data_IF_827512419967
#
_entry.id   IF_827512419967
#
_cell.length_a   1.000
_cell.length_b   1.000
_cell.length_c   1.000
_cell.angle_alpha   90.00
_cell.angle_beta   90.00
_cell.angle_gamma   90.00
#
_symmetry.space_group_name_H-M   'P 1'
#
loop_
_entity.id
_entity.type
_entity.pdbx_description
1 polymer ?
#
# COMPACT_ATOMS: atom_id res chain seq x y z
N UNK A 1 1.36 8.63 7.36
CA UNK A 1 -0.31 8.33 7.57
C UNK A 1 -0.26 6.38 7.50
N UNK A 2 -0.65 6.03 7.75
CA UNK A 2 -1.08 4.59 7.65
C UNK A 2 -1.13 3.99 6.14
N UNK A 3 -1.67 5.34 5.30
CA UNK A 3 -1.46 4.67 3.97
C UNK A 3 -0.33 4.73 3.00
N UNK A 4 0.66 5.84 3.85
CA UNK A 4 2.22 6.17 3.28
C UNK A 4 2.76 4.57 3.56
N UNK A 5 2.67 4.43 5.25
CA UNK A 5 3.04 3.03 5.68
C UNK A 5 2.85 1.52 5.18
N UNK A 6 1.63 1.50 4.46
CA UNK A 6 1.34 0.69 3.79
C UNK A 6 1.96 0.63 2.05
N UNK A 7 2.02 1.65 1.79
CA UNK A 7 3.06 2.02 0.52
C UNK A 7 4.70 1.58 0.54
N UNK A 8 5.21 2.42 1.76
CA UNK A 8 6.40 1.79 2.17
C UNK A 8 6.54 0.44 2.68
N UNK A 9 5.62 -0.28 3.06
CA UNK A 9 5.77 -1.70 3.24
C UNK A 9 5.73 -2.34 1.99
N UNK A 10 4.52 -2.05 0.70
CA UNK A 10 4.66 -2.38 -0.71
C UNK A 10 6.10 -2.73 -1.49
N UNK A 11 6.64 -1.46 -1.24
CA UNK A 11 8.26 -0.90 -1.58
C UNK A 11 9.01 -1.70 -1.01
N UNK A 12 9.45 -2.10 0.28
CA UNK A 12 9.73 -2.74 0.92
C UNK A 12 10.14 -4.03 0.78
N UNK A 13 8.75 -5.26 0.83
CA UNK A 13 8.26 -6.45 -0.33
C UNK A 13 8.97 -6.65 -1.60
N UNK A 14 8.84 -5.30 -2.16
CA UNK A 14 9.30 -5.65 -3.99
C UNK A 14 10.85 -5.53 -4.01
N UNK A 15 11.42 -4.39 -2.88
CA UNK A 15 12.89 -4.56 -2.49
C UNK A 15 13.35 -5.72 -1.97
N UNK A 16 12.62 -6.81 -1.27
CA UNK A 16 13.07 -8.04 -0.59
C UNK A 16 12.88 -9.04 -1.72
N UNK A 17 12.06 -8.85 -2.29
CA UNK A 17 12.15 -10.15 -3.66
C UNK A 17 13.48 -9.94 -4.72
N UNK A 18 13.32 -8.27 -5.02
CA UNK A 18 14.58 -8.05 -5.97
C UNK A 18 16.08 -8.52 -5.42
N UNK A 19 16.41 -7.97 -4.26
CA UNK A 19 17.20 -8.03 -3.71
C UNK A 19 17.62 -9.43 -3.78
N UNK A 20 16.57 -10.46 -3.26
CA UNK A 20 16.56 -12.34 -2.86
C UNK A 20 17.10 -12.44 -4.20
N UNK A 21 16.11 -12.48 -5.18
CA UNK A 21 16.86 -12.66 -6.54
C UNK A 21 18.72 -12.15 -7.08
N UNK A 22 18.20 -11.39 -6.62
CA UNK A 22 20.35 -10.94 -7.10
C UNK A 22 20.65 -11.41 -6.24
N UNK A 23 20.48 -12.26 -4.89
CA UNK A 23 21.46 -12.99 -3.80
C UNK A 23 21.19 -14.13 -4.15
N UNK A 24 20.48 -14.58 -5.06
CA UNK A 24 20.53 -16.45 -5.09
C UNK A 24 21.18 -16.12 -6.58
N UNK A 25 21.78 -15.48 -7.55
CA UNK A 25 21.79 -15.36 -8.63
C UNK A 25 24.01 -14.74 -8.20
N UNK A 26 23.66 -14.20 -7.65
CA UNK A 26 25.52 -13.14 -7.56
C UNK A 26 26.79 -14.23 -6.98
N UNK A 27 27.32 -13.71 -7.41
CA UNK A 27 28.81 -14.74 -6.62
C UNK A 27 30.07 -13.45 -5.79
N UNK A 28 29.63 -14.39 -4.48
CA UNK A 28 31.20 -13.97 -3.57
C UNK A 28 30.65 -11.96 -3.34
N UNK A 29 31.30 -11.40 -4.02
CA UNK A 29 31.22 -9.69 -2.84
C UNK A 29 29.80 -9.26 -2.74
N UNK A 30 28.81 -9.28 -3.59
CA UNK A 30 27.54 -8.87 -3.69
C UNK A 30 26.72 -9.38 -2.31
N UNK A 31 27.18 -10.38 -1.95
CA UNK A 31 26.34 -11.44 -0.84
C UNK A 31 26.36 -11.04 0.30
N UNK A 32 27.15 -10.45 0.84
CA UNK A 32 27.25 -9.80 2.18
C UNK A 32 26.61 -8.27 2.02
N UNK A 33 26.87 -7.48 1.52
CA UNK A 33 25.69 -6.38 1.31
C UNK A 33 24.05 -6.74 0.91
N UNK A 34 23.97 -7.64 0.27
CA UNK A 34 22.55 -8.15 -0.31
C UNK A 34 22.19 -8.78 1.14
N UNK A 35 23.15 -9.46 1.89
CA UNK A 35 22.09 -10.21 3.34
C UNK A 35 21.75 -8.96 3.93
N UNK A 36 23.03 -8.25 4.87
CA UNK A 36 22.64 -6.95 5.81
C UNK A 36 21.35 -6.50 4.88
N UNK A 37 21.47 -6.39 3.35
CA UNK A 37 19.83 -5.53 3.33
C UNK A 37 18.74 -6.15 3.44
N UNK A 38 18.83 -7.55 3.10
CA UNK A 38 17.38 -8.24 2.85
C UNK A 38 17.20 -8.12 4.56
N UNK A 39 18.30 -8.44 5.44
CA UNK A 39 17.81 -8.43 7.11
C UNK A 39 17.61 -7.07 7.52
N UNK A 40 18.06 -6.11 6.90
CA UNK A 40 17.36 -4.55 7.09
C UNK A 40 16.06 -4.54 6.76
N UNK A 41 15.82 -4.71 5.59
CA UNK A 41 14.25 -4.77 5.05
C UNK A 41 13.58 -5.24 5.51
N UNK A 42 13.68 -6.73 5.62
CA UNK A 42 12.83 -8.17 6.82
C UNK A 42 12.47 -7.21 8.15
N UNK A 43 13.33 -6.64 8.70
CA UNK A 43 13.30 -6.17 10.17
C UNK A 43 12.08 -4.83 10.18
N UNK A 44 12.54 -4.17 8.91
CA UNK A 44 11.67 -2.82 8.80
C UNK A 44 10.35 -3.06 8.38
N UNK A 45 10.14 -4.03 7.08
CA UNK A 45 8.58 -4.78 7.23
C UNK A 45 7.90 -5.50 8.14
N UNK A 46 8.69 -5.62 8.99
CA UNK A 46 8.15 -5.98 10.03
C UNK A 46 7.78 -5.20 11.27
N UNK A 47 8.33 -4.05 11.60
CA UNK A 47 8.10 -3.03 11.95
C UNK A 47 7.19 -2.42 11.62
N UNK A 48 6.90 -1.90 10.48
CA UNK A 48 5.82 -1.69 9.78
C UNK A 48 4.85 -2.36 9.78
N UNK A 49 4.55 -3.52 9.57
CA UNK A 49 2.95 -4.01 10.00
C UNK A 49 2.98 -4.55 11.33
N UNK A 50 3.45 -4.18 12.29
CA UNK A 50 3.30 -4.43 13.54
C UNK A 50 2.70 -2.72 14.05
N UNK A 51 3.30 -1.49 13.43
CA UNK A 51 2.83 -0.20 13.50
C UNK A 51 1.40 0.19 12.56
N UNK A 52 1.43 -0.68 11.53
CA UNK A 52 0.21 -0.62 10.83
C UNK A 52 -1.24 -0.64 12.00
N UNK A 53 -0.86 -2.14 12.19
CA UNK A 53 -1.64 -3.02 12.99
C UNK A 53 -2.06 -2.25 14.03
N UNK A 54 -0.76 -2.16 15.04
CA UNK A 54 -0.99 -1.24 16.18
C UNK A 54 -2.22 0.30 16.35
N UNK A 55 -2.14 0.84 14.90
CA UNK A 55 -2.21 2.06 14.89
C UNK A 55 -3.92 1.70 14.20
N UNK A 56 -4.50 0.91 13.50
CA UNK A 56 -5.72 0.50 12.73
C UNK A 56 -6.28 -0.05 14.06
N UNK A 57 -6.29 -0.62 15.23
CA UNK A 57 -6.93 -0.91 16.27
C UNK A 57 -7.26 0.14 16.74
N UNK A 58 -6.34 0.96 17.27
CA UNK A 58 -6.31 1.98 17.70
C UNK A 58 -7.24 3.16 17.01
N UNK A 59 -7.36 3.12 15.74
CA UNK A 59 -8.82 4.23 15.31
C UNK A 59 -9.58 3.45 15.45
N UNK A 60 -9.82 1.69 15.34
CA UNK A 60 -11.10 1.15 15.32
C UNK A 60 -11.96 1.65 17.28
N UNK A 61 -10.99 1.14 18.13
CA UNK A 61 -11.14 1.69 19.17
C UNK A 61 -11.91 3.03 19.58
N UNK A 62 -11.12 4.10 18.71
CA UNK A 62 -11.70 5.65 18.82
C UNK A 62 -12.54 6.41 18.44
N UNK A 63 -13.47 5.60 17.65
CA UNK A 63 -14.33 5.88 16.80
C UNK A 63 -15.52 6.01 17.82
N UNK A 64 -15.54 8.24 18.11
CA UNK A 64 -17.06 8.68 18.67
C UNK A 64 -18.53 8.29 17.63
N UNK A 65 -19.44 8.63 18.35
CA UNK A 65 -20.61 8.36 17.86
C UNK A 65 -21.28 9.47 16.92
N UNK A 66 -20.42 10.39 16.60
CA UNK A 66 -20.64 11.85 15.23
C UNK A 66 -20.16 11.65 14.09
N UNK A 67 -19.78 11.42 13.14
CA UNK A 67 -19.92 11.20 12.27
C UNK A 67 -19.21 9.43 11.54
N UNK A 68 -19.73 8.70 12.54
CA UNK A 68 -19.14 7.28 12.62
C UNK A 68 -18.89 6.22 11.22
N UNK A 69 -20.07 6.83 10.16
CA UNK A 69 -20.32 6.07 9.05
C UNK A 69 -18.68 6.30 8.37
N UNK A 70 -18.39 8.41 7.55
CA UNK A 70 -17.42 8.50 6.96
C UNK A 70 -16.21 7.77 7.48
N UNK A 71 -15.89 7.72 8.58
CA UNK A 71 -14.61 7.16 9.45
C UNK A 71 -14.79 6.21 9.82
N UNK A 72 -15.59 4.96 9.97
CA UNK A 72 -15.88 3.46 9.42
C UNK A 72 -15.14 3.04 8.14
N UNK A 73 -15.60 3.65 6.89
CA UNK A 73 -15.58 3.71 5.67
C UNK A 73 -13.94 3.30 5.61
N UNK A 74 -13.65 4.58 6.08
CA UNK A 74 -12.31 5.21 5.72
C UNK A 74 -10.84 3.97 6.17
N UNK A 75 -11.49 3.34 7.58
CA UNK A 75 -10.88 2.06 8.68
C UNK A 75 -11.09 0.85 7.75
N UNK A 76 -12.36 0.80 7.03
CA UNK A 76 -12.18 -0.24 6.61
C UNK A 76 -11.58 -0.65 5.10
N UNK A 77 -11.93 0.98 4.34
CA UNK A 77 -10.59 0.43 3.33
C UNK A 77 -8.90 0.65 3.75
N UNK A 78 -8.29 1.14 5.05
CA UNK A 78 -7.47 0.77 5.35
C UNK A 78 -7.25 -0.37 5.89
N UNK A 79 -7.67 -1.06 6.17
CA UNK A 79 -7.79 -2.16 6.58
C UNK A 79 -7.54 -3.37 5.23
N UNK A 80 -8.41 -3.32 4.03
CA UNK A 80 -8.57 -3.84 2.96
C UNK A 80 -7.12 -3.72 2.66
N UNK A 81 -6.42 -2.61 2.32
CA UNK A 81 -5.30 -1.94 1.34
C UNK A 81 -4.45 -3.14 2.73
N UNK A 82 -4.46 -2.97 3.81
CA UNK A 82 -3.50 -3.78 4.60
C UNK A 82 -3.26 -4.90 4.47
N UNK A 83 -4.51 -5.74 4.43
CA UNK A 83 -4.49 -6.95 3.96
C UNK A 83 -4.41 -7.45 2.81
N UNK A 84 -4.25 -6.89 1.88
CA UNK A 84 -3.72 -6.85 0.20
C UNK A 84 -2.75 -7.05 0.60
N UNK A 85 -1.51 -5.80 1.12
CA UNK A 85 -0.34 -5.90 1.27
C UNK A 85 0.46 -7.09 1.92
N UNK A 86 -0.50 -7.39 3.19
CA UNK A 86 0.22 -8.80 3.47
C UNK A 86 0.18 -10.04 2.71
N UNK A 87 -1.19 -10.17 2.19
CA UNK A 87 -0.98 -10.97 1.06
C UNK A 87 0.22 -11.34 0.18
N UNK A 88 0.20 -9.95 -0.40
CA UNK A 88 1.20 -9.80 -1.46
C UNK A 88 2.95 -10.53 -0.63
N UNK A 89 2.71 -9.97 0.74
CA UNK A 89 3.88 -10.11 1.05
C UNK A 89 4.09 -11.57 1.22
N UNK A 90 3.03 -12.52 1.90
CA UNK A 90 3.20 -13.51 2.00
C UNK A 90 3.70 -14.20 0.73
N UNK A 91 2.81 -13.79 -0.36
CA UNK A 91 3.24 -14.97 -2.03
C UNK A 91 4.70 -14.62 -2.24
N UNK A 92 5.05 -13.05 -2.03
CA UNK A 92 6.74 -13.25 -2.09
C UNK A 92 7.54 -13.97 -1.47
N UNK A 93 7.18 -13.95 -0.20
CA UNK A 93 7.90 -14.80 0.70
C UNK A 93 7.88 -16.12 0.67
N UNK A 94 6.99 -17.07 -0.16
CA UNK A 94 5.98 -18.00 -0.30
C UNK A 94 7.14 -18.44 -1.85
N UNK A 95 7.15 -17.72 -2.63
CA UNK A 95 7.95 -17.88 -3.72
C UNK A 95 9.51 -17.35 -3.30
N UNK A 96 9.92 -16.63 -2.72
CA UNK A 96 11.33 -16.82 -2.19
C UNK A 96 11.53 -17.92 -1.05
N UNK A 97 10.72 -18.57 -0.36
CA UNK A 97 11.07 -20.07 0.01
C UNK A 97 10.90 -21.14 -1.03
N UNK A 98 10.45 -21.28 -1.93
CA UNK A 98 10.52 -22.25 -3.16
C UNK A 98 11.38 -22.08 -3.59
N UNK A 99 12.29 -20.90 -4.45
CA UNK A 99 13.80 -20.62 -4.82
C UNK A 99 14.60 -21.29 -3.97
N UNK A 100 14.61 -21.14 -2.58
CA UNK A 100 16.05 -21.49 -2.03
C UNK A 100 15.47 -22.92 -1.67
N UNK A 101 14.31 -23.43 -1.47
CA UNK A 101 14.81 -25.06 -1.78
C UNK A 101 15.10 -25.68 -2.95
N UNK A 102 14.76 -25.01 -4.21
CA UNK A 102 15.70 -25.26 -5.42
C UNK A 102 16.93 -25.19 -5.64
N UNK A 103 17.42 -24.16 -4.67
CA UNK A 103 18.51 -24.26 -4.88
C UNK A 103 19.73 -24.58 -3.64
N UNK A 104 18.75 -25.15 -3.06
CA UNK A 104 19.47 -26.39 -1.53
C UNK A 104 19.35 -27.69 -2.35
N UNK A 105 18.35 -28.03 -3.14
CA UNK A 105 18.13 -29.07 -4.01
C UNK A 105 19.80 -29.20 -4.83
N UNK A 106 19.56 -28.27 -5.71
CA UNK A 106 20.88 -28.37 -6.35
C UNK A 106 22.27 -28.57 -6.33
N UNK A 107 22.30 -27.81 -4.97
CA UNK A 107 24.19 -27.57 -4.16
C UNK A 107 24.15 -29.22 -3.41
N UNK A 108 22.91 -29.60 -2.97
CA UNK A 108 23.16 -30.96 -2.58
C UNK A 108 23.42 -32.21 -3.51
N UNK A 109 22.82 -32.19 -4.53
CA UNK A 109 23.00 -32.99 -5.76
C UNK A 109 24.93 -32.71 -6.37
N UNK A 110 25.55 -31.41 -6.37
CA UNK A 110 27.27 -31.11 -6.17
C UNK A 110 28.06 -32.12 -4.96
N UNK A 111 27.19 -32.38 -3.95
CA UNK A 111 28.05 -32.64 -2.72
C UNK A 111 27.05 -34.26 -2.66
N UNK A 112 26.11 -34.76 -3.41
CA UNK A 112 25.71 -35.94 -3.07
C UNK A 112 24.83 -36.03 -4.32
N UNK A 113 25.64 -36.34 -5.68
CA UNK A 113 25.25 -37.06 -6.79
C UNK A 113 23.64 -37.96 -7.14
N UNK A 114 23.91 -38.72 -6.04
CA UNK A 114 22.53 -39.95 -6.32
C UNK A 114 21.67 -39.56 -4.84
N UNK A 115 21.37 -38.21 -4.64
CA UNK A 115 20.09 -38.24 -3.92
C UNK A 115 18.87 -38.29 -3.87
N UNK A 116 17.92 -39.34 -3.70
CA UNK A 116 16.53 -38.98 -4.02
C UNK A 116 15.52 -37.88 -3.43
N UNK A 117 14.68 -37.63 -3.59
CA UNK A 117 13.89 -36.26 -3.59
C UNK A 117 13.23 -35.79 -2.08
N UNK A 118 13.02 -37.65 -1.71
CA UNK A 118 13.06 -37.87 -0.35
C UNK A 118 13.94 -37.47 0.51
N UNK A 119 15.37 -37.84 -0.03
CA UNK A 119 16.47 -37.16 1.13
C UNK A 119 16.64 -35.97 0.94
N UNK A 120 16.38 -35.06 -0.03
CA UNK A 120 16.73 -33.35 -0.40
C UNK A 120 15.71 -33.30 0.69
N UNK A 121 14.54 -33.49 0.50
CA UNK A 121 13.17 -32.22 1.83
C UNK A 121 13.63 -33.14 3.02
N UNK A 122 14.12 -33.92 3.12
CA UNK A 122 14.57 -34.68 4.56
C UNK A 122 15.70 -33.53 5.17
N UNK A 123 16.44 -33.56 3.99
CA UNK A 123 17.73 -32.34 4.51
C UNK A 123 17.27 -31.20 4.48
N UNK A 124 16.17 -30.34 3.73
CA UNK A 124 15.89 -29.14 3.95
C UNK A 124 15.09 -28.98 5.37
N UNK A 125 14.14 -30.21 5.48
CA UNK A 125 13.37 -30.00 6.60
C UNK A 125 14.15 -30.20 7.94
N UNK A 126 14.92 -31.27 8.60
CA UNK A 126 15.34 -32.10 9.56
C UNK A 126 16.75 -31.18 9.91
N UNK A 127 17.58 -31.01 8.82
CA UNK A 127 18.80 -30.40 8.48
C UNK A 127 20.22 -31.70 9.22
N UNK A 128 20.23 -32.66 8.74
CA UNK A 128 20.93 -33.69 8.92
C UNK A 128 21.97 -33.27 8.90
N UNK A 129 23.12 -32.54 9.29
CA UNK A 129 24.38 -32.39 9.37
C UNK A 129 25.46 -33.36 8.97
N UNK A 130 25.07 -34.41 9.84
CA UNK A 130 25.74 -36.07 9.33
C UNK A 130 25.53 -36.49 8.41
N UNK A 131 24.48 -36.68 7.55
CA UNK A 131 24.74 -37.43 6.15
C UNK A 131 25.91 -36.38 5.51
N UNK A 132 26.07 -35.01 5.52
CA UNK A 132 26.39 -34.24 4.51
C UNK A 132 27.96 -34.39 5.21
N UNK A 133 28.11 -34.73 6.35
CA UNK A 133 29.47 -35.17 6.73
C UNK A 133 30.20 -36.01 6.22
N UNK A 134 29.27 -36.88 6.38
CA UNK A 134 29.66 -38.18 5.56
C UNK A 134 29.90 -38.12 3.72
N UNK A 135 29.64 -37.46 3.23
CA UNK A 135 29.72 -37.32 1.94
C UNK A 135 30.47 -36.06 1.73
N UNK A 136 31.26 -35.32 2.34
CA UNK A 136 32.51 -34.59 2.31
C UNK A 136 33.25 -35.42 2.70
N UNK A 137 33.45 -36.47 3.40
CA UNK A 137 34.96 -36.73 3.44
C UNK A 137 35.03 -38.09 2.50
N UNK A 138 34.01 -38.64 1.52
CA UNK A 138 34.19 -39.61 0.35
C UNK A 138 34.19 -38.98 -0.62
N UNK A 139 33.94 -37.82 -0.59
CA UNK A 139 34.20 -36.85 -2.25
C UNK A 139 35.98 -36.48 -2.27
N UNK A 140 35.52 -37.09 -3.37
CA UNK A 140 37.31 -36.33 -4.20
C UNK A 140 37.74 -35.02 -4.43
N UNK A 141 36.39 -34.40 -4.78
CA UNK A 141 36.52 -32.60 -4.44
C UNK A 141 36.14 -31.85 -3.19
N UNK A 142 36.76 -32.14 -2.52
CA UNK A 142 36.52 -31.64 -1.14
C UNK A 142 36.48 -30.59 -0.96
N UNK A 143 37.02 -29.46 -1.68
CA UNK A 143 36.89 -27.54 -1.91
C UNK A 143 35.86 -27.48 -1.97
N UNK A 144 35.35 -27.77 -3.13
CA UNK A 144 33.95 -27.99 -4.32
C UNK A 144 32.84 -28.25 -2.99
N UNK A 145 32.69 -29.63 -2.44
CA UNK A 145 31.85 -29.79 -1.48
C UNK A 145 31.76 -29.06 -0.20
N UNK A 146 32.85 -28.40 0.12
CA UNK A 146 32.61 -27.79 1.18
C UNK A 146 32.26 -26.48 1.20
N UNK A 147 32.59 -25.72 -0.29
CA UNK A 147 31.72 -24.83 -0.51
C UNK A 147 29.81 -24.74 -0.82
N UNK A 148 29.82 -26.00 -1.14
CA UNK A 148 28.53 -26.36 -1.39
C UNK A 148 28.18 -26.49 -0.10
N UNK A 149 28.31 -27.34 0.75
CA UNK A 149 28.02 -27.29 2.03
C UNK A 149 27.60 -25.78 3.10
N UNK A 150 29.06 -24.90 3.00
CA UNK A 150 28.44 -23.83 3.69
C UNK A 150 27.42 -23.08 2.84
N UNK A 151 27.23 -22.74 1.34
CA UNK A 151 26.10 -22.55 0.88
C UNK A 151 24.80 -23.10 1.56
N UNK A 152 24.67 -24.55 1.07
CA UNK A 152 23.46 -25.19 1.97
C UNK A 152 22.90 -24.65 2.88
N UNK A 153 23.93 -24.38 4.61
CA UNK A 153 23.98 -23.85 5.73
C UNK A 153 23.21 -22.59 5.51
N UNK A 154 23.89 -21.59 4.72
CA UNK A 154 23.48 -20.26 4.53
C UNK A 154 21.89 -19.92 3.86
N UNK A 155 21.46 -20.84 3.05
CA UNK A 155 20.18 -21.06 2.71
C UNK A 155 19.43 -21.71 3.56
N UNK A 156 19.27 -22.89 4.19
CA UNK A 156 18.95 -23.16 5.14
C UNK A 156 18.35 -22.40 6.58
N UNK A 157 19.33 -21.31 6.84
CA UNK A 157 19.01 -20.25 7.67
C UNK A 157 17.91 -19.42 6.98
N UNK A 158 18.23 -18.82 6.12
CA UNK A 158 17.27 -18.27 5.11
C UNK A 158 15.97 -18.64 4.80
N UNK A 159 15.55 -20.23 4.84
CA UNK A 159 14.82 -20.59 4.62
C UNK A 159 13.50 -20.28 6.15
N UNK A 160 14.50 -20.62 7.24
CA UNK A 160 14.22 -20.70 8.87
C UNK A 160 13.47 -19.02 9.11
N UNK A 161 14.01 -18.48 8.70
CA UNK A 161 13.38 -16.73 9.06
C UNK A 161 12.28 -16.43 7.93
N UNK A 162 12.37 -17.16 6.88
CA UNK A 162 10.99 -16.94 5.68
C UNK A 162 9.88 -17.81 5.97
N UNK A 163 10.03 -18.54 6.57
CA UNK A 163 9.22 -19.71 7.62
C UNK A 163 8.75 -19.04 8.60
N UNK A 164 9.19 -18.20 9.56
CA UNK A 164 9.53 -17.49 10.67
C UNK A 164 8.18 -16.46 9.93
N UNK A 165 8.34 -15.54 9.06
CA UNK A 165 7.88 -14.45 8.59
C UNK A 165 6.32 -14.91 7.81
N UNK A 166 6.78 -15.88 7.68
CA UNK A 166 5.23 -16.82 6.33
C UNK A 166 4.03 -16.67 7.53
N UNK A 167 4.96 -17.74 9.26
CA UNK A 167 3.91 -17.79 10.32
C UNK A 167 3.74 -16.46 11.19
N UNK A 168 4.46 -15.54 10.83
CA UNK A 168 4.01 -14.37 11.84
C UNK A 168 2.70 -13.56 10.97
N UNK A 169 2.87 -13.20 9.51
CA UNK A 169 2.29 -12.92 8.24
C UNK A 169 0.75 -13.40 8.38
N UNK A 170 0.47 -14.78 8.58
CA UNK A 170 -0.46 -15.80 8.56
C UNK A 170 -1.27 -15.31 9.75
N UNK A 171 -0.56 -14.99 11.02
CA UNK A 171 -1.11 -14.42 12.06
C UNK A 171 -1.92 -13.62 12.40
N UNK A 172 -1.13 -12.73 11.47
CA UNK A 172 -1.34 -10.90 10.97
C UNK A 172 -2.52 -11.13 10.19
N UNK A 173 -2.60 -11.42 9.71
CA UNK A 173 -3.78 -12.16 8.62
C UNK A 173 -5.15 -12.61 9.05
N UNK A 174 -5.27 -13.48 10.28
CA UNK A 174 -6.19 -13.81 10.88
C UNK A 174 -6.62 -12.76 11.59
N UNK A 175 -5.64 -12.25 12.44
CA UNK A 175 -6.56 -10.98 13.39
C UNK A 175 -6.87 -10.19 12.58
N UNK A 176 -6.52 -9.43 11.28
CA UNK A 176 -7.10 -8.28 10.91
C UNK A 176 -8.24 -9.34 9.97
N UNK A 177 -8.50 -10.33 9.62
CA UNK A 177 -9.56 -11.05 8.47
C UNK A 177 -10.89 -11.17 9.25
N UNK A 178 -10.44 -11.59 10.71
CA UNK A 178 -12.20 -11.32 11.70
C UNK A 178 -12.87 -10.26 11.15
N UNK A 179 -12.41 -9.37 11.07
CA UNK A 179 -13.12 -8.02 11.25
C UNK A 179 -13.96 -7.71 9.62
N UNK A 180 -13.47 -7.96 8.49
CA UNK A 180 -13.30 -7.75 7.26
C UNK A 180 -14.86 -8.15 6.57
N UNK A 181 -15.76 -9.74 7.45
CA UNK A 181 -16.85 -10.31 6.59
C UNK A 181 -17.95 -9.74 7.29
N UNK A 182 -18.18 -9.22 7.94
CA UNK A 182 -19.10 -8.46 8.44
C UNK A 182 -19.04 -6.49 7.91
N UNK A 183 -18.40 -6.41 7.00
CA UNK A 183 -18.20 -4.73 5.74
C UNK A 183 -17.91 -4.46 4.72
N UNK A 184 -18.07 -5.82 3.98
CA UNK A 184 -18.59 -5.77 2.25
C UNK A 184 -19.46 -5.16 2.18
N UNK A 185 -20.38 -4.84 2.78
CA UNK A 185 -21.64 -3.94 2.69
C UNK A 185 -21.46 -2.58 2.86
N UNK A 186 -20.93 -2.49 3.64
CA UNK A 186 -20.14 -0.64 4.15
C UNK A 186 -19.35 -0.38 3.00
N UNK A 187 -18.23 -0.73 2.15
CA UNK A 187 -17.38 -0.50 1.10
C UNK A 187 -17.88 -0.36 -0.11
N UNK A 188 -18.98 -0.63 -0.26
CA UNK A 188 -19.84 -0.25 -1.61
C UNK A 188 -20.39 0.90 -1.21
N UNK A 189 -20.97 1.34 -0.04
CA UNK A 189 -21.50 2.69 -0.02
C UNK A 189 -20.52 4.00 0.30
N UNK A 190 -18.86 3.28 0.26
CA UNK A 190 -18.17 4.86 0.38
C UNK A 190 -17.70 5.02 -1.12
N UNK A 191 -17.69 4.35 -2.70
CA UNK A 191 -17.50 4.27 -3.40
C UNK A 191 -18.76 5.40 -3.74
N UNK A 192 -19.78 4.92 -3.12
CA UNK A 192 -21.09 5.69 -4.02
C UNK A 192 -21.15 7.01 -3.04
N UNK A 193 -20.65 7.17 -1.63
CA UNK A 193 -20.57 8.15 -1.53
C UNK A 193 -19.61 9.23 -1.47
N UNK A 194 -18.50 8.90 -2.18
CA UNK A 194 -17.28 9.80 -2.75
C UNK A 194 -17.89 9.78 -3.69
N UNK A 195 -18.54 9.45 -4.78
CA UNK A 195 -19.07 9.36 -5.58
C UNK A 195 -20.12 10.83 -5.83
N UNK A 196 -20.89 10.59 -4.77
CA UNK A 196 -22.01 12.08 -4.65
C UNK A 196 -21.30 12.83 -3.78
N UNK A 197 -19.82 12.85 -3.26
CA UNK A 197 -19.42 14.20 -2.46
C UNK A 197 -18.97 14.47 -4.09
N UNK A 198 -18.03 13.95 -4.82
CA UNK A 198 -17.35 14.56 -6.12
C UNK A 198 -18.82 15.02 -6.94
N UNK A 199 -19.86 14.54 -7.13
CA UNK A 199 -20.77 15.04 -7.69
C UNK A 199 -21.33 16.40 -7.10
N UNK A 200 -21.57 16.78 -6.10
CA UNK A 200 -22.11 17.69 -5.39
C UNK A 200 -20.60 18.95 -5.03
N UNK A 201 -19.54 18.67 -5.21
CA UNK A 201 -18.53 20.12 -4.80
C UNK A 201 -18.80 20.14 -6.49
N UNK A 202 -18.73 19.50 -7.75
CA UNK A 202 -18.90 19.54 -9.28
C UNK A 202 -20.21 20.58 -9.03
N UNK A 203 -21.23 20.19 -8.70
CA UNK A 203 -22.69 20.94 -8.47
C UNK A 203 -22.36 22.45 -7.63
N UNK A 204 -21.81 22.41 -6.97
CA UNK A 204 -21.18 23.53 -6.00
C UNK A 204 -20.36 24.27 -6.88
N UNK A 205 -19.52 23.89 -7.43
CA UNK A 205 -18.94 24.55 -8.02
C UNK A 205 -19.67 25.82 -9.87
N UNK A 206 -20.72 24.94 -10.20
CA UNK A 206 -21.81 25.22 -11.09
C UNK A 206 -22.38 26.11 -10.34
N UNK A 207 -23.27 26.09 -9.23
CA UNK A 207 -23.99 27.20 -8.74
C UNK A 207 -23.08 27.86 -8.39
N UNK A 208 -21.77 27.69 -7.79
CA UNK A 208 -21.50 29.35 -7.30
C UNK A 208 -20.89 30.42 -9.05
N UNK A 209 -20.11 29.22 -9.84
CA UNK A 209 -20.29 30.27 -11.25
C UNK A 209 -21.29 30.79 -11.85
N UNK A 210 -22.61 30.28 -11.66
CA UNK A 210 -23.94 30.92 -11.86
C UNK A 210 -24.24 32.30 -10.52
N UNK A 211 -23.99 31.85 -9.82
CA UNK A 211 -24.18 33.23 -8.44
C UNK A 211 -22.97 34.63 -9.21
N UNK A 212 -22.16 34.02 -9.81
CA UNK A 212 -21.58 34.94 -10.09
C UNK A 212 -21.78 35.74 -10.89
N UNK A 213 -22.13 35.21 -12.13
CA UNK A 213 -22.81 35.50 -13.46
C UNK A 213 -24.21 36.64 -13.09
N UNK A 214 -25.05 35.83 -11.97
CA UNK A 214 -26.39 36.50 -11.51
C UNK A 214 -25.87 37.89 -10.98
N UNK A 215 -24.47 38.29 -10.11
CA UNK A 215 -24.48 39.08 -9.16
C UNK A 215 -23.76 39.91 -10.23
N UNK A 216 -23.03 39.97 -10.93
CA UNK A 216 -22.69 40.44 -12.20
C UNK A 216 -23.87 40.73 -13.29
N UNK A 217 -24.70 40.26 -13.53
CA UNK A 217 -26.01 40.78 -14.43
C UNK A 217 -26.75 41.96 -13.21
N UNK A 218 -27.02 41.72 -11.85
CA UNK A 218 -27.58 42.37 -11.29
C UNK A 218 -26.52 43.91 -11.01
N UNK A 219 -25.81 43.99 -11.04
CA UNK A 219 -24.70 45.42 -11.09
C UNK A 219 -25.24 45.76 -12.34
N UNK A 220 -25.37 45.44 -13.52
CA UNK A 220 -25.24 46.19 -14.43
C UNK A 220 -27.00 46.38 -15.11
N UNK A 221 -27.95 45.63 -13.97
CA UNK A 221 -29.37 46.20 -14.07
C UNK A 221 -29.07 47.78 -13.59
N UNK A 222 -28.79 47.82 -12.15
CA UNK A 222 -28.43 48.76 -11.41
C UNK A 222 -28.20 50.44 -12.03
N UNK A 223 -27.28 50.38 -13.14
CA UNK A 223 -27.10 51.20 -14.16
C UNK A 223 -27.99 51.67 -15.30
N UNK A 224 -28.39 50.66 -15.65
CA UNK A 224 -29.80 51.09 -16.48
C UNK A 224 -31.08 51.75 -15.62
N UNK A 225 -31.19 51.22 -14.64
CA UNK A 225 -32.24 51.55 -13.97
C UNK A 225 -31.86 53.12 -13.77
N UNK A 226 -30.64 53.54 -12.91
CA UNK A 226 -30.46 54.93 -12.81
C UNK A 226 -30.25 55.51 -14.18
N UNK A 227 -29.51 55.01 -15.49
CA UNK A 227 -29.93 55.85 -16.07
C UNK A 227 -31.51 56.37 -16.74
N UNK A 228 -32.19 55.44 -16.91
CA UNK A 228 -33.43 55.91 -16.94
C UNK A 228 -34.45 56.90 -15.81
N UNK A 229 -33.76 56.58 -14.90
CA UNK A 229 -34.23 57.49 -14.06
C UNK A 229 -33.49 58.93 -13.70
N UNK A 230 -32.79 59.44 -14.32
CA UNK A 230 -32.35 59.90 -14.63
C UNK A 230 -33.02 61.06 -16.19
N UNK A 231 -33.30 60.10 -16.76
CA UNK A 231 -33.73 60.78 -18.55
C UNK A 231 -34.83 61.21 -18.09
N UNK A 232 -35.52 60.85 -17.34
CA UNK A 232 -37.14 60.90 -16.71
C UNK A 232 -37.26 62.42 -16.10
N UNK A 233 -36.09 62.34 -14.99
CA UNK A 233 -36.07 63.90 -14.24
C UNK A 233 -35.71 65.06 -15.47
N UNK A 234 -34.83 64.52 -16.44
CA UNK A 234 -34.06 65.33 -17.24
C UNK A 234 -35.64 66.00 -17.96
N UNK A 235 -36.41 64.73 -18.70
CA UNK A 235 -37.62 65.51 -19.28
C UNK A 235 -38.60 66.25 -18.73
N UNK A 236 -38.82 65.75 -17.28
CA UNK A 236 -39.43 66.93 -16.43
C UNK A 236 -39.31 68.06 -16.14
N UNK A 237 -37.79 68.15 -16.23
CA UNK A 237 -36.94 69.62 -16.02
C UNK A 237 -36.97 70.75 -17.26
N UNK A 238 -37.09 69.85 -18.52
CA UNK A 238 -37.03 70.68 -19.78
C UNK A 238 -38.49 71.40 -19.66
N UNK A 239 -39.24 69.79 -19.52
CA UNK A 239 -41.36 70.49 -19.55
C UNK A 239 -41.70 71.62 -18.49
N UNK A 240 -40.98 71.55 -17.23
CA UNK A 240 -41.46 72.60 -16.66
C UNK A 240 -40.37 73.98 -17.08
N UNK A 241 -39.39 73.99 -16.95
CA UNK A 241 -38.81 75.25 -17.86
C UNK A 241 -39.65 75.57 -19.05
N UNK A 242 -39.99 74.96 -19.75
CA UNK A 242 -40.77 75.65 -20.79
C UNK A 242 -42.15 75.85 -20.50
N UNK A 243 -42.94 74.95 -19.82
CA UNK A 243 -44.24 75.47 -19.37
C UNK A 243 -44.44 77.27 -18.11
N UNK A 244 -43.00 76.93 -17.67
CA UNK A 244 -43.06 77.98 -16.71
C UNK A 244 -41.87 79.18 -17.09
N UNK A 245 -41.21 78.81 -18.54
CA UNK A 245 -40.81 80.14 -19.44
C UNK A 245 -41.97 80.82 -20.13
N UNK A 246 -42.93 79.72 -20.37
CA UNK A 246 -43.57 80.38 -21.52
C UNK A 246 -44.92 80.92 -20.70
N UNK A 247 -44.84 81.12 -19.19
CA UNK A 247 -45.87 82.08 -18.65
C UNK A 247 -45.19 83.49 -17.91
N UNK A 248 -44.28 83.95 -18.55
CA UNK A 248 -44.15 85.42 -18.06
C UNK A 248 -44.29 85.90 -19.71
#
# INVERSE_FOLDING_TARGET
SIEQDIQRLNSNVAAVSATRTHYLTSVDAALEEDNEKLEHLTRESRQLTQSIKARLEDLERQAPLQNQQIRRNQIALLRKRFLEAIQNYQREEYEGDQRSRQQIAKQLHIVKPDATPEEVQEYINQGQQQVFAEALTTSTRYGESRLAYNEVQTRREDLGRMEKTLAELAQLFNDMAVLVEQQDAAVNAVEQSAMDVEQNTKAALDNTAEAVVHARSYRRGRWICFGIVVLICVVLAIVLGVVFGTRR
#
